data_IF_360936252719
#
_entry.id   IF_360936252719
#
_cell.length_a   1.000
_cell.length_b   1.000
_cell.length_c   1.000
_cell.angle_alpha   90.00
_cell.angle_beta   90.00
_cell.angle_gamma   90.00
#
_symmetry.space_group_name_H-M   'P 1'
#
loop_
_entity.id
_entity.type
_entity.pdbx_description
1 polymer ?
#
# COMPACT_ATOMS: atom_id res chain seq x y z
N UNK A 1 19.43 -15.22 -15.93
CA UNK A 1 18.30 -15.07 -17.03
C UNK A 1 17.53 -14.76 -16.03
N UNK A 2 17.21 -13.21 -15.23
CA UNK A 2 16.22 -13.36 -14.26
C UNK A 2 14.75 -13.24 -15.34
N UNK A 3 14.06 -14.39 -15.08
CA UNK A 3 12.82 -14.58 -15.86
C UNK A 3 11.65 -12.76 -15.59
N UNK A 4 11.29 -12.48 -16.74
CA UNK A 4 10.89 -11.15 -16.98
C UNK A 4 9.90 -11.15 -16.07
N UNK A 5 9.34 -11.01 -15.29
CA UNK A 5 8.02 -10.95 -14.33
C UNK A 5 6.79 -10.21 -14.96
N UNK A 6 6.07 -11.11 -15.59
CA UNK A 6 4.88 -10.08 -16.86
C UNK A 6 3.73 -9.64 -15.60
N UNK A 7 3.50 -8.84 -15.31
CA UNK A 7 2.27 -7.99 -14.69
C UNK A 7 1.42 -7.68 -15.55
N UNK A 8 0.08 -8.33 -15.09
CA UNK A 8 -0.65 -8.24 -15.78
C UNK A 8 -1.62 -6.25 -15.66
N UNK A 9 -1.47 -6.20 -14.34
CA UNK A 9 -1.73 -4.73 -14.58
C UNK A 9 -1.21 -3.99 -13.49
N UNK A 10 -1.18 -2.08 -13.31
CA UNK A 10 -0.51 -1.49 -12.57
C UNK A 10 -1.45 -0.94 -11.41
N UNK A 11 -1.08 -0.36 -10.05
CA UNK A 11 -1.96 0.11 -9.39
C UNK A 11 -0.77 1.27 -9.30
N UNK A 12 -1.72 2.62 -8.85
CA UNK A 12 -1.21 3.98 -8.97
C UNK A 12 -1.79 4.57 -8.08
N UNK A 13 -0.98 5.10 -6.81
CA UNK A 13 -0.99 6.03 -5.83
C UNK A 13 -1.33 7.42 -6.00
N UNK A 14 -1.70 8.42 -5.44
CA UNK A 14 -1.59 9.74 -5.85
C UNK A 14 -0.36 9.97 -6.13
N UNK A 15 0.79 9.80 -5.54
CA UNK A 15 2.10 9.81 -5.52
C UNK A 15 2.80 9.37 -7.00
N UNK A 16 2.00 8.70 -7.42
CA UNK A 16 2.71 7.42 -8.94
C UNK A 16 2.11 8.47 -10.05
N UNK A 17 1.03 8.83 -9.72
CA UNK A 17 0.08 9.36 -10.46
C UNK A 17 0.83 10.84 -10.69
N UNK A 18 0.96 11.59 -9.92
CA UNK A 18 1.14 13.03 -9.86
C UNK A 18 3.09 13.31 -10.37
N UNK A 19 3.51 12.02 -11.04
CA UNK A 19 5.38 11.82 -10.90
C UNK A 19 5.36 11.33 -12.64
N UNK A 20 3.84 11.03 -13.09
CA UNK A 20 3.93 10.58 -14.61
C UNK A 20 4.47 9.08 -14.65
N UNK A 21 3.96 8.16 -13.82
CA UNK A 21 4.26 6.68 -13.39
C UNK A 21 3.57 6.29 -14.60
N UNK A 22 2.42 6.51 -14.88
CA UNK A 22 1.42 5.74 -16.10
C UNK A 22 2.28 5.58 -17.25
N UNK A 23 3.24 6.46 -17.94
CA UNK A 23 3.86 6.54 -18.91
C UNK A 23 5.08 5.06 -19.21
N UNK A 24 5.09 4.22 -17.79
CA UNK A 24 5.87 3.12 -17.63
C UNK A 24 5.21 2.37 -18.39
N UNK A 25 3.97 2.00 -18.44
CA UNK A 25 3.48 1.20 -18.86
C UNK A 25 2.78 1.44 -20.35
N UNK A 26 1.92 2.72 -20.72
CA UNK A 26 1.25 2.78 -21.49
C UNK A 26 0.20 2.51 -21.98
N UNK A 27 -0.17 1.68 -22.69
CA UNK A 27 -1.57 1.11 -22.99
C UNK A 27 -1.53 -0.45 -22.92
N UNK A 28 0.17 -0.66 -22.38
CA UNK A 28 -0.08 -2.39 -22.45
C UNK A 28 -0.33 -3.22 -21.53
N UNK A 29 -0.92 -2.38 -20.44
CA UNK A 29 -1.19 -3.30 -19.00
C UNK A 29 -2.64 -2.54 -18.68
N UNK A 30 -3.58 -2.32 -17.94
CA UNK A 30 -4.69 -1.90 -17.54
C UNK A 30 -4.23 -0.75 -16.40
N UNK A 31 -4.54 0.06 -15.97
CA UNK A 31 -3.82 0.94 -15.06
C UNK A 31 -5.02 1.66 -13.76
N UNK A 32 -4.74 0.86 -12.49
CA UNK A 32 -6.48 1.46 -11.66
C UNK A 32 -5.88 2.30 -10.44
N UNK A 33 -6.66 2.69 -9.85
CA UNK A 33 -6.80 3.47 -8.50
C UNK A 33 -8.00 3.40 -8.10
N UNK A 34 -8.31 4.05 -6.96
CA UNK A 34 -9.41 4.00 -6.33
C UNK A 34 -10.25 5.12 -5.98
N UNK A 35 -11.21 5.70 -6.10
CA UNK A 35 -11.96 6.55 -5.80
C UNK A 35 -11.45 7.73 -4.62
N UNK A 36 -11.22 7.31 -3.77
CA UNK A 36 -11.21 7.53 -2.51
C UNK A 36 -9.48 8.49 -2.81
N UNK A 37 -8.67 8.09 -3.33
CA UNK A 37 -7.58 7.86 -3.92
C UNK A 37 -7.18 9.39 -4.54
N UNK A 38 -8.42 9.47 -5.52
CA UNK A 38 -8.30 11.07 -6.52
C UNK A 38 -8.81 12.04 -5.45
N UNK A 39 -10.16 11.44 -4.42
CA UNK A 39 -10.62 12.96 -3.80
C UNK A 39 -9.31 13.82 -2.89
N UNK A 40 -8.37 13.31 -2.46
CA UNK A 40 -7.44 13.49 -2.34
C UNK A 40 -6.37 14.27 -2.50
N UNK A 41 -6.51 14.29 -3.94
CA UNK A 41 -6.53 15.20 -5.06
C UNK A 41 -6.79 16.63 -4.93
N UNK A 42 -6.41 17.83 -4.05
CA UNK A 42 -6.09 19.04 -3.82
C UNK A 42 -6.76 19.49 -5.40
N UNK A 43 -7.79 20.62 -5.92
CA UNK A 43 -7.83 21.17 -6.99
C UNK A 43 -6.87 21.66 -7.44
N UNK A 44 -6.60 21.69 -9.02
CA UNK A 44 -4.85 22.24 -9.43
C UNK A 44 -4.40 21.36 -10.78
N UNK A 45 -3.60 22.14 -11.70
CA UNK A 45 -3.20 21.92 -12.54
C UNK A 45 -3.30 20.35 -12.83
N UNK A 46 -2.89 19.42 -12.09
CA UNK A 46 -2.79 17.96 -11.95
C UNK A 46 -3.85 17.44 -11.97
N UNK A 47 -5.15 18.01 -11.64
CA UNK A 47 -6.58 17.73 -11.81
C UNK A 47 -6.73 17.51 -13.00
N UNK A 48 -6.41 18.39 -13.96
CA UNK A 48 -6.87 18.08 -15.64
C UNK A 48 -5.81 16.60 -16.15
N UNK A 49 -4.70 16.30 -16.16
CA UNK A 49 -3.60 15.50 -16.40
C UNK A 49 -4.57 14.29 -15.76
N UNK A 50 -4.96 13.93 -14.62
CA UNK A 50 -6.22 12.70 -14.44
C UNK A 50 -6.92 13.01 -14.58
N UNK A 51 -7.90 13.96 -15.59
CA UNK A 51 -9.29 13.78 -15.85
C UNK A 51 -9.04 13.12 -17.26
N UNK A 52 -7.84 13.80 -17.57
CA UNK A 52 -7.35 13.30 -19.63
C UNK A 52 -7.24 11.78 -19.53
N UNK A 53 -6.70 11.03 -18.28
CA UNK A 53 -6.24 10.23 -17.94
C UNK A 53 -7.38 8.68 -18.08
N UNK A 54 -8.34 9.36 -17.53
CA UNK A 54 -9.61 8.78 -17.35
C UNK A 54 -10.57 8.75 -17.83
N UNK A 55 -10.79 10.56 -18.92
CA UNK A 55 -11.52 10.10 -20.06
C UNK A 55 -10.99 9.21 -21.35
N UNK A 56 -9.50 8.77 -21.33
CA UNK A 56 -9.08 8.17 -22.42
C UNK A 56 -9.03 6.65 -22.01
N UNK A 57 -9.55 6.21 -20.73
CA UNK A 57 -9.49 4.76 -20.29
C UNK A 57 -8.33 4.30 -20.42
N UNK A 58 -7.27 5.61 -20.29
CA UNK A 58 -6.01 4.86 -19.37
C UNK A 58 -5.76 4.67 -17.85
N UNK A 59 -6.64 5.27 -17.51
CA UNK A 59 -6.67 5.35 -16.01
C UNK A 59 -8.24 4.61 -15.34
N UNK A 60 -8.61 3.50 -15.08
CA UNK A 60 -9.95 2.98 -14.31
C UNK A 60 -9.89 3.28 -12.69
N UNK A 61 -10.84 3.47 -12.96
CA UNK A 61 -11.32 3.84 -10.45
C UNK A 61 -12.36 2.23 -10.76
N UNK A 62 -11.52 1.63 -9.87
CA UNK A 62 -12.25 0.45 -8.80
C UNK A 62 -11.93 0.87 -8.07
N UNK A 63 -13.17 0.30 -7.07
CA UNK A 63 -13.80 0.60 -5.57
C UNK A 63 -13.87 -0.63 -5.39
N UNK A 64 -13.60 -1.76 -4.25
CA UNK A 64 -14.04 -2.45 -3.62
C UNK A 64 -14.59 -2.82 -2.46
N UNK A 65 -15.38 -3.95 -2.42
CA UNK A 65 -16.20 -4.56 -1.67
C UNK A 65 -15.49 -3.57 0.28
N UNK A 66 -16.07 -3.72 1.25
CA UNK A 66 -16.61 -3.79 2.46
C UNK A 66 -15.34 -5.17 3.15
N UNK A 67 -15.00 -6.24 2.24
CA UNK A 67 -15.05 -7.65 2.55
C UNK A 67 -13.55 -7.16 2.46
N UNK A 68 -12.63 -6.89 1.68
CA UNK A 68 -11.54 -6.39 0.99
C UNK A 68 -10.82 -5.23 2.07
N UNK A 69 -11.73 -4.36 2.26
CA UNK A 69 -10.93 -3.28 3.09
C UNK A 69 -10.93 -3.99 4.11
N UNK A 70 -11.92 -4.75 4.67
CA UNK A 70 -11.02 -5.13 6.00
C UNK A 70 -10.03 -6.05 6.16
N UNK A 71 -9.95 -7.16 5.09
CA UNK A 71 -8.72 -7.76 4.77
C UNK A 71 -7.60 -6.78 4.52
N UNK A 72 -7.42 -6.22 4.17
CA UNK A 72 -6.37 -5.23 4.09
C UNK A 72 -6.20 -4.09 5.63
N UNK A 73 -6.75 -4.04 5.90
CA UNK A 73 -7.40 -3.74 7.41
C UNK A 73 -6.34 -4.68 8.13
N UNK A 74 -6.62 -5.93 8.03
CA UNK A 74 -5.87 -6.93 9.03
C UNK A 74 -4.52 -7.34 8.70
N UNK A 75 -4.20 -7.06 7.28
CA UNK A 75 -3.23 -7.17 6.90
C UNK A 75 -2.24 -6.03 7.59
N UNK A 76 -3.10 -4.33 7.55
CA UNK A 76 -1.70 -3.70 8.38
C UNK A 76 -2.01 -3.58 9.62
N UNK A 77 -2.78 -4.29 10.46
CA UNK A 77 -2.55 -4.28 11.79
C UNK A 77 -1.75 -5.45 12.09
N UNK A 78 -1.53 -6.64 11.43
CA UNK A 78 -0.09 -7.63 11.49
C UNK A 78 0.58 -7.01 10.64
N UNK A 79 0.93 -6.17 10.15
CA UNK A 79 2.44 -5.55 9.80
C UNK A 79 2.68 -4.54 11.22
N UNK A 80 1.79 -3.66 11.65
CA UNK A 80 2.34 -2.26 12.88
C UNK A 80 1.65 -1.08 12.30
N UNK A 81 1.59 -1.05 10.66
CA UNK A 81 1.53 0.00 10.10
C UNK A 81 -0.16 0.66 10.00
N UNK A 82 -1.23 0.15 10.66
CA UNK A 82 -2.20 0.88 10.40
C UNK A 82 -2.46 2.27 10.41
N UNK A 83 -1.61 2.84 11.88
CA UNK A 83 -1.40 4.08 12.50
C UNK A 83 -0.81 4.91 11.21
N UNK A 84 -0.17 4.53 10.15
CA UNK A 84 0.34 5.40 9.16
C UNK A 84 -0.40 5.47 8.11
N UNK A 85 -1.47 4.44 7.50
CA UNK A 85 -2.19 4.25 6.68
C UNK A 85 -3.25 5.28 6.63
N UNK A 86 -3.63 5.73 5.38
CA UNK A 86 -4.90 6.91 5.52
C UNK A 86 -5.97 5.96 4.87
N UNK A 87 -7.28 6.07 4.64
CA UNK A 87 -8.21 5.75 4.30
C UNK A 87 -8.02 5.07 2.77
N UNK A 88 -7.46 6.15 2.08
CA UNK A 88 -7.26 5.81 0.45
C UNK A 88 -5.94 4.96 0.16
N UNK A 89 -5.10 4.75 1.32
CA UNK A 89 -4.21 3.69 1.49
C UNK A 89 -4.68 2.19 1.82
N UNK A 90 -5.86 2.00 2.63
CA UNK A 90 -6.19 1.14 2.79
C UNK A 90 -6.96 0.34 1.82
N UNK A 91 -7.73 1.26 0.96
CA UNK A 91 -8.78 1.18 0.09
C UNK A 91 -7.62 0.98 -0.91
N UNK A 92 -6.60 1.32 -1.75
CA UNK A 92 -5.33 0.71 -2.36
C UNK A 92 -4.99 -0.15 -2.11
N UNK A 93 -4.50 -0.99 -1.27
CA UNK A 93 -4.05 -2.37 -0.47
C UNK A 93 -5.25 -3.19 -0.59
N UNK A 94 -6.23 -2.60 -0.56
CA UNK A 94 -7.69 -3.60 -0.70
C UNK A 94 -8.11 -3.82 -2.26
N UNK A 95 -7.65 -2.55 -3.24
CA UNK A 95 -7.51 -3.10 -4.90
C UNK A 95 -6.66 -4.10 -4.93
N UNK A 96 -5.56 -3.89 -5.01
CA UNK A 96 -4.37 -5.01 -4.99
C UNK A 96 -4.50 -6.36 -4.63
N UNK A 97 -5.29 -6.44 -3.41
CA UNK A 97 -5.79 -7.93 -2.52
C UNK A 97 -7.06 -8.54 -3.82
N UNK A 98 -7.26 -7.51 -4.25
CA UNK A 98 -8.94 -8.09 -5.01
C UNK A 98 -8.58 -8.43 -6.41
N UNK A 99 -7.47 -7.74 -6.63
CA UNK A 99 -7.00 -7.95 -8.29
C UNK A 99 -6.01 -9.11 -7.72
N UNK A 100 -5.39 -9.56 -7.53
CA UNK A 100 -4.47 -10.47 -7.49
C UNK A 100 -5.54 -12.05 -6.76
N UNK A 101 -6.50 -11.56 -5.75
CA UNK A 101 -7.17 -12.82 -5.63
C UNK A 101 -8.46 -12.99 -6.96
N UNK A 102 -8.36 -12.15 -7.63
CA UNK A 102 -8.78 -12.31 -9.27
C UNK A 102 -7.96 -13.42 -10.33
N UNK A 103 -6.29 -13.78 -9.51
CA UNK A 103 -5.73 -14.05 -10.15
C UNK A 103 -4.96 -13.28 -11.45
N UNK A 104 -5.01 -11.54 -11.25
CA UNK A 104 -4.11 -10.79 -11.60
C UNK A 104 -3.22 -10.64 -10.90
N UNK A 105 -1.78 -10.48 -11.69
CA UNK A 105 -0.43 -10.12 -11.49
C UNK A 105 0.27 -8.85 -11.05
N UNK A 106 -0.82 -7.78 -9.87
CA UNK A 106 -0.62 -6.52 -10.01
C UNK A 106 0.75 -6.01 -9.86
N UNK A 107 0.86 -4.83 -9.98
CA UNK A 107 2.16 -4.54 -10.06
C UNK A 107 1.86 -2.77 -8.93
N UNK A 108 1.93 -2.63 -7.87
CA UNK A 108 1.93 -1.41 -7.26
C UNK A 108 3.08 0.01 -7.37
N UNK A 109 2.34 0.77 -8.00
CA UNK A 109 3.30 1.84 -7.66
C UNK A 109 3.22 3.01 -6.64
N UNK A 110 4.21 2.91 -5.75
CA UNK A 110 3.87 4.24 -4.45
C UNK A 110 5.30 4.43 -3.93
N UNK A 111 5.58 5.59 -3.38
CA UNK A 111 6.17 6.15 -2.27
C UNK A 111 6.23 5.71 -1.24
N UNK A 112 5.63 5.03 -0.60
CA UNK A 112 5.21 5.32 0.72
C UNK A 112 5.77 4.05 1.39
N UNK A 113 6.37 3.88 2.46
CA UNK A 113 6.98 2.70 3.15
C UNK A 113 6.19 1.73 3.77
N UNK A 114 4.95 2.16 4.34
CA UNK A 114 3.97 1.80 5.14
C UNK A 114 3.06 0.86 4.51
N UNK A 115 2.98 1.57 2.99
CA UNK A 115 2.10 0.83 2.00
C UNK A 115 3.34 -0.23 1.41
N UNK A 116 4.29 -0.28 0.97
CA UNK A 116 5.10 -1.33 0.75
C UNK A 116 5.60 -2.24 1.98
N UNK A 117 5.19 -2.00 2.83
CA UNK A 117 5.49 -3.17 4.07
C UNK A 117 4.83 -4.16 4.16
N UNK A 118 2.87 -3.09 4.12
CA UNK A 118 2.19 -4.05 4.00
C UNK A 118 1.94 -4.93 2.27
N UNK A 119 2.02 -4.47 1.18
CA UNK A 119 2.40 -5.44 0.31
C UNK A 119 3.24 -6.67 0.14
N UNK A 120 4.27 -6.27 0.89
CA UNK A 120 5.68 -7.18 0.99
C UNK A 120 5.41 -8.05 1.61
N UNK A 121 4.31 -8.01 2.71
CA UNK A 121 3.97 -9.19 3.75
C UNK A 121 2.79 -9.47 2.86
N UNK A 122 2.14 -9.30 2.05
CA UNK A 122 1.16 -9.54 1.57
C UNK A 122 1.49 -10.37 -0.15
N UNK A 123 2.91 -10.48 -0.52
CA UNK A 123 3.64 -10.81 -1.43
C UNK A 123 2.77 -10.37 -2.39
N UNK A 124 2.84 -8.90 -2.72
CA UNK A 124 2.56 -8.45 -3.94
C UNK A 124 3.01 -7.75 -4.58
N UNK A 125 3.88 -7.51 -5.94
CA UNK A 125 4.79 -6.73 -6.15
C UNK A 125 4.80 -5.60 -5.62
N UNK A 126 5.66 -4.51 -5.74
CA UNK A 126 5.24 -3.03 -5.75
C UNK A 126 6.81 -2.76 -6.29
N UNK A 127 6.67 -1.07 -6.95
CA UNK A 127 7.94 -0.37 -7.84
C UNK A 127 8.01 0.91 -6.65
N UNK A 128 8.81 0.92 -5.95
CA UNK A 128 8.94 2.48 -5.25
C UNK A 128 9.10 3.50 -6.11
N UNK A 129 8.11 4.92 -5.93
CA UNK A 129 8.64 6.01 -6.61
C UNK A 129 8.84 7.21 -6.03
N UNK A 130 9.93 7.71 -6.52
CA UNK A 130 10.50 8.99 -5.45
C UNK A 130 11.48 8.44 -4.35
N UNK A 131 11.48 7.48 -4.01
CA UNK A 131 11.84 6.87 -2.68
C UNK A 131 13.11 5.28 -2.89
N UNK A 132 13.38 4.63 -2.00
CA UNK A 132 13.86 3.13 -2.04
C UNK A 132 13.34 2.61 -2.01
N UNK A 133 13.39 1.65 -2.69
CA UNK A 133 13.30 0.06 -1.61
C UNK A 133 12.81 -0.17 -0.31
N UNK A 134 12.04 -0.79 0.21
CA UNK A 134 12.72 -1.54 1.40
C UNK A 134 13.29 -2.56 0.92
N UNK A 135 14.03 -3.02 1.90
CA UNK A 135 14.63 -4.26 1.67
C UNK A 135 14.43 -5.68 2.32
N UNK A 136 13.28 -5.22 3.11
CA UNK A 136 12.65 -6.22 4.09
C UNK A 136 11.28 -5.75 4.81
N UNK A 137 10.46 -6.56 4.82
CA UNK A 137 9.22 -7.26 5.30
C UNK A 137 9.32 -6.70 7.24
N UNK A 138 8.64 -6.10 7.47
CA UNK A 138 8.84 -5.89 9.14
C UNK A 138 7.62 -5.81 9.68
N UNK A 139 7.42 -6.68 10.86
CA UNK A 139 6.25 -6.18 11.93
C UNK A 139 6.60 -5.54 13.09
N UNK A 140 5.62 -4.59 13.07
CA UNK A 140 6.06 -3.65 14.64
C UNK A 140 5.06 -3.37 15.25
N UNK A 141 5.84 -4.29 16.45
CA UNK A 141 5.42 -4.24 17.39
C UNK A 141 5.42 -3.45 18.76
N UNK A 142 4.65 -3.49 19.81
CA UNK A 142 4.74 -2.49 21.08
C UNK A 142 5.33 -3.21 22.24
N UNK A 143 6.74 -3.09 22.70
CA UNK A 143 7.05 -4.01 23.61
C UNK A 143 6.83 -3.17 25.29
N UNK A 144 6.53 -4.16 26.46
CA UNK A 144 7.32 -3.34 27.08
C UNK A 144 8.61 -3.75 27.69
N UNK A 145 9.15 -2.71 28.51
CA UNK A 145 10.64 -2.86 28.72
C UNK A 145 10.91 -4.12 30.17
N UNK A 146 9.84 -3.65 30.66
CA UNK A 146 9.89 -4.40 32.09
C UNK A 146 8.98 -5.54 32.10
N UNK A 147 7.96 -5.64 31.78
CA UNK A 147 7.01 -7.04 31.48
C UNK A 147 7.40 -7.82 30.45
N UNK A 148 7.81 -7.27 29.53
CA UNK A 148 8.29 -7.92 28.16
C UNK A 148 6.88 -8.58 27.31
N UNK A 149 5.94 -8.12 27.74
CA UNK A 149 4.54 -8.31 26.99
C UNK A 149 4.79 -7.49 25.31
N UNK A 150 4.16 -8.07 24.58
CA UNK A 150 4.00 -7.27 23.33
C UNK A 150 2.60 -7.34 22.59
N UNK A 151 2.34 -5.94 22.48
CA UNK A 151 1.29 -5.68 21.69
C UNK A 151 1.40 -5.04 20.86
N UNK A 152 -0.41 -5.08 19.55
CA UNK A 152 -0.16 -4.76 18.58
C UNK A 152 -0.14 -3.07 18.30
N UNK A 153 -0.44 -2.42 19.74
CA UNK A 153 -0.92 -1.09 19.48
C UNK A 153 -0.99 -0.85 21.08
N UNK A 154 -1.07 0.77 21.34
CA UNK A 154 -0.77 1.35 22.85
C UNK A 154 0.77 2.30 23.12
N UNK A 155 0.57 3.02 23.85
CA UNK A 155 1.57 3.67 24.52
C UNK A 155 2.22 3.77 25.79
N UNK A 156 1.00 2.44 26.29
CA UNK A 156 1.49 2.19 28.15
C UNK A 156 1.15 0.71 27.87
N UNK A 157 1.97 0.27 28.45
CA UNK A 157 1.55 -0.90 28.84
C UNK A 157 0.43 -1.16 30.32
N UNK A 158 -0.62 -2.19 29.71
CA UNK A 158 -1.76 -1.96 30.69
C UNK A 158 -1.73 -2.99 31.93
N UNK A 159 -0.51 -3.45 31.98
CA UNK A 159 -0.12 -3.92 33.12
C UNK A 159 0.47 -3.36 34.14
N UNK A 160 1.64 -3.05 33.62
CA UNK A 160 2.66 -1.85 34.82
C UNK A 160 3.12 -0.34 34.76
N UNK A 161 1.90 0.03 33.72
CA UNK A 161 1.65 1.68 33.30
C UNK A 161 2.81 2.19 32.61
N UNK A 162 4.24 1.25 32.22
CA UNK A 162 4.82 1.67 31.86
C UNK A 162 5.17 2.16 30.51
N UNK A 163 5.75 3.32 29.71
CA UNK A 163 5.66 3.37 28.21
C UNK A 163 6.18 1.96 27.41
N UNK A 164 5.49 2.00 26.42
CA UNK A 164 5.62 0.56 25.09
C UNK A 164 6.88 1.44 24.39
N UNK A 165 7.91 0.17 24.24
CA UNK A 165 9.14 0.85 23.18
C UNK A 165 8.95 0.37 21.58
N UNK A 166 8.60 0.69 20.73
CA UNK A 166 8.22 -0.07 19.38
C UNK A 166 9.06 -0.72 18.67
N UNK A 167 9.10 -1.89 18.40
CA UNK A 167 10.21 -2.93 17.95
C UNK A 167 9.76 -3.18 17.03
N UNK A 168 10.94 -3.71 15.62
CA UNK A 168 10.96 -4.05 14.58
C UNK A 168 11.00 -5.36 14.58
N UNK A 169 10.61 -6.37 13.99
CA UNK A 169 11.24 -7.72 13.67
C UNK A 169 10.68 -7.57 12.09
N UNK A 170 11.89 -8.74 11.88
CA UNK A 170 12.29 -8.52 10.13
C UNK A 170 10.94 -10.06 9.95
N UNK A 171 9.73 -9.44 9.40
CA UNK A 171 9.31 -11.06 8.71
C UNK A 171 9.58 -11.61 7.50
N UNK A 172 10.22 -10.60 6.35
CA UNK A 172 10.67 -11.08 5.19
C UNK A 172 11.84 -10.35 4.41
N UNK A 173 12.26 -11.54 3.91
CA UNK A 173 13.81 -10.95 3.11
C UNK A 173 12.85 -10.80 1.86
N UNK A 174 13.24 -9.43 1.01
CA UNK A 174 12.71 -9.01 -0.20
C UNK A 174 13.91 -9.10 -1.37
#
# INVERSE_FOLDING_TARGET
>A
MRSSKKYTCAILDTSAILRGNFLDFGRSIPIYTVSSSLRELKRGVKSFEVETLLQMGILKVVDVDRGMRDLARKLARRSGDIRKLSGADIDLIALALYLRDKGESPLFLTGDYAIQNVLAMAKIDFRSVGQKTIKSALIWNYQCPICRNVYDMGDTCPRCGTKLIKRAVKAREL
#
